data_IF_313022911859
#
_entry.id   IF_313022911859
#
_cell.length_a   1.000
_cell.length_b   1.000
_cell.length_c   1.000
_cell.angle_alpha   90.00
_cell.angle_beta   90.00
_cell.angle_gamma   90.00
#
_symmetry.space_group_name_H-M   'P 1'
#
loop_
_entity.id
_entity.type
_entity.pdbx_description
1 polymer ?
#
# COMPACT_ATOMS: atom_id res chain seq x y z
N UNK A 1 10.71 -1.40 3.37
CA UNK A 1 9.90 0.61 2.29
C UNK A 1 9.09 1.03 3.69
N UNK A 2 8.84 2.36 4.27
CA UNK A 2 8.23 3.20 4.99
C UNK A 2 7.41 4.04 4.31
N UNK A 3 6.19 3.70 3.40
CA UNK A 3 5.18 4.77 3.10
C UNK A 3 4.52 5.73 4.17
N UNK A 4 4.61 7.26 4.06
CA UNK A 4 3.79 8.12 4.56
C UNK A 4 3.23 8.99 3.28
N UNK A 5 2.26 9.13 3.17
CA UNK A 5 1.31 9.74 2.42
C UNK A 5 1.04 9.45 1.04
N UNK A 6 0.99 9.92 -0.07
CA UNK A 6 0.45 9.04 -1.55
C UNK A 6 -1.26 8.67 -1.89
N UNK A 7 -1.22 10.52 -1.56
CA UNK A 7 -2.72 10.52 -1.56
C UNK A 7 -3.12 10.72 -3.23
N UNK A 8 -1.67 10.97 -4.08
CA UNK A 8 -1.80 11.44 -5.19
C UNK A 8 -1.46 9.74 -6.70
N UNK A 9 -1.76 9.10 -7.46
CA UNK A 9 -1.29 8.36 -8.59
C UNK A 9 -0.05 8.44 -8.51
N UNK A 10 0.70 9.87 -8.70
CA UNK A 10 1.73 9.74 -9.35
C UNK A 10 3.19 9.14 -7.88
N UNK A 11 2.64 9.41 -6.79
CA UNK A 11 3.58 9.59 -5.74
C UNK A 11 4.11 7.95 -5.06
N UNK A 12 3.91 7.04 -6.17
CA UNK A 12 4.76 5.63 -6.33
C UNK A 12 5.91 5.87 -6.99
N UNK A 13 6.02 7.18 -7.28
CA UNK A 13 7.58 7.67 -8.02
C UNK A 13 8.60 7.56 -7.47
N UNK A 14 8.59 8.18 -6.24
CA UNK A 14 8.99 8.01 -5.15
C UNK A 14 10.26 7.15 -4.64
N UNK A 15 9.66 5.57 -4.63
CA UNK A 15 9.78 3.94 -4.71
C UNK A 15 9.86 3.38 -5.91
N UNK A 16 10.06 4.01 -6.94
CA UNK A 16 10.18 3.26 -8.37
C UNK A 16 11.60 2.75 -8.55
N UNK A 17 11.47 1.34 -8.99
CA UNK A 17 12.86 0.75 -8.51
C UNK A 17 13.43 0.21 -7.52
N UNK A 18 12.40 0.06 -6.37
CA UNK A 18 13.06 -0.02 -4.83
C UNK A 18 12.55 -1.62 -5.19
N UNK A 19 13.36 -2.33 -4.13
CA UNK A 19 13.32 -3.71 -4.02
C UNK A 19 13.09 -3.96 -2.29
N UNK A 20 12.17 -4.63 -1.63
CA UNK A 20 11.78 -4.51 -0.44
C UNK A 20 11.75 -5.99 0.29
N UNK A 21 12.12 -6.53 1.53
CA UNK A 21 11.62 -7.84 1.87
C UNK A 21 10.23 -7.68 2.89
N UNK A 22 10.16 -5.84 3.31
CA UNK A 22 9.28 -5.53 4.03
C UNK A 22 8.91 -4.40 3.77
N UNK A 23 7.34 -4.16 3.87
CA UNK A 23 7.28 -2.71 3.60
C UNK A 23 5.96 -2.44 4.49
N UNK A 24 5.89 -1.27 5.38
CA UNK A 24 4.81 -1.26 6.48
C UNK A 24 4.20 0.26 5.77
N UNK A 25 3.04 -0.09 5.50
CA UNK A 25 2.03 1.75 5.07
C UNK A 25 1.62 2.31 6.38
N UNK A 26 1.54 3.03 6.48
CA UNK A 26 1.13 3.65 7.68
C UNK A 26 -0.71 4.67 6.97
N UNK A 27 -1.47 4.54 7.81
CA UNK A 27 -2.97 5.26 7.06
C UNK A 27 -3.21 4.96 5.83
N UNK A 28 -3.15 3.44 5.41
CA UNK A 28 -3.45 3.27 4.55
C UNK A 28 -4.59 3.62 3.31
N UNK A 29 -6.01 3.55 4.20
CA UNK A 29 -6.94 4.16 3.56
C UNK A 29 -6.57 5.63 2.98
N UNK A 30 -6.10 6.42 3.02
CA UNK A 30 -5.20 7.44 2.77
C UNK A 30 -4.60 7.81 1.37
N UNK A 31 -4.20 6.22 0.90
CA UNK A 31 -3.62 6.25 0.01
C UNK A 31 -4.01 6.08 -1.18
N UNK A 32 -3.54 6.63 -2.64
CA UNK A 32 -4.24 6.28 -3.49
C UNK A 32 -4.23 4.82 -4.03
N UNK A 33 -5.40 4.00 -4.77
CA UNK A 33 -5.49 2.62 -4.85
C UNK A 33 -4.24 2.51 -5.91
N UNK A 34 -3.79 3.13 -6.84
CA UNK A 34 -2.58 3.20 -7.79
C UNK A 34 -1.48 3.40 -6.79
N UNK A 35 -0.87 4.15 -6.21
CA UNK A 35 0.28 4.37 -5.35
C UNK A 35 -0.09 2.94 -4.75
N UNK A 36 -0.86 2.58 -3.66
CA UNK A 36 -0.63 0.96 -2.95
C UNK A 36 -0.17 0.12 -4.22
N UNK A 37 -1.11 -0.15 -5.64
CA UNK A 37 -0.71 -1.50 -6.04
C UNK A 37 0.51 -1.48 -6.70
N UNK A 38 1.57 -0.17 -6.93
CA UNK A 38 2.96 0.08 -7.00
C UNK A 38 3.68 -0.26 -6.05
N UNK A 39 3.08 0.14 -4.78
CA UNK A 39 3.99 -0.43 -3.33
C UNK A 39 4.11 -1.68 -3.53
N UNK A 40 3.23 -2.43 -3.81
CA UNK A 40 2.98 -4.23 -3.52
C UNK A 40 4.33 -4.71 -4.46
N UNK A 41 4.20 -4.26 -5.64
CA UNK A 41 5.06 -4.72 -6.57
C UNK A 41 6.72 -4.22 -6.55
N UNK A 42 6.59 -3.96 -5.04
CA UNK A 42 8.43 -3.93 -4.67
C UNK A 42 8.72 -4.53 -3.78
N UNK A 43 7.57 -5.47 -2.99
CA UNK A 43 7.92 -6.99 -1.87
C UNK A 43 8.97 -7.75 -3.47
N UNK A 44 10.27 -7.94 -3.02
CA UNK A 44 11.06 -8.72 -3.72
C UNK A 44 10.30 -10.52 -3.59
N UNK A 45 10.41 -11.39 -4.44
CA UNK A 45 9.92 -12.90 -4.56
C UNK A 45 10.36 -13.42 -3.37
N UNK A 46 10.47 -14.37 -2.60
CA UNK A 46 9.94 -15.52 -1.85
C UNK A 46 10.34 -15.01 0.08
N UNK A 47 10.01 -13.33 0.00
CA UNK A 47 9.77 -12.81 1.47
C UNK A 47 9.14 -11.60 1.31
N UNK A 48 7.70 -11.81 2.11
CA UNK A 48 6.72 -10.50 1.70
C UNK A 48 6.17 -10.58 3.03
N UNK A 49 6.66 -9.32 3.41
CA UNK A 49 5.21 -9.49 4.41
C UNK A 49 5.08 -7.58 4.36
N UNK A 50 4.10 -8.12 4.63
CA UNK A 50 3.58 -5.95 4.36
C UNK A 50 2.66 -6.07 5.67
N UNK A 51 2.84 -4.92 6.60
CA UNK A 51 2.03 -4.68 7.36
C UNK A 51 1.24 -3.01 7.31
N UNK A 52 -0.01 -3.15 7.16
CA UNK A 52 -0.87 -1.97 7.13
C UNK A 52 -1.17 -1.80 8.81
N UNK A 53 -1.16 -0.32 8.80
CA UNK A 53 -1.76 0.63 9.78
C UNK A 53 -2.95 1.31 9.25
N UNK A 54 -3.80 1.48 9.72
CA UNK A 54 -4.99 2.35 8.67
C UNK A 54 -6.41 2.93 9.93
N UNK A 55 -7.01 3.63 9.77
CA UNK A 55 -8.43 4.15 10.53
C UNK A 55 -9.42 3.96 9.64
N UNK A 56 -10.46 3.15 9.80
CA UNK A 56 -11.56 2.97 9.08
C UNK A 56 -12.44 3.98 8.27
N UNK A 57 -12.63 3.83 7.21
CA UNK A 57 -13.27 4.30 5.87
C UNK A 57 -14.68 4.41 5.86
N UNK A 58 -15.31 4.79 4.37
CA UNK A 58 -16.61 3.81 3.90
C UNK A 58 -16.46 2.96 3.41
N UNK A 59 -17.66 1.92 3.86
CA UNK A 59 -17.67 0.63 3.48
C UNK A 59 -17.32 0.15 2.12
N UNK A 60 -17.26 1.14 1.45
CA UNK A 60 -17.17 0.63 -0.29
C UNK A 60 -16.08 1.06 -0.43
N UNK A 61 -15.16 1.69 0.08
CA UNK A 61 -13.58 1.71 0.01
C UNK A 61 -12.64 0.53 -0.32
N UNK A 62 -12.08 1.08 -1.46
CA UNK A 62 -11.50 -0.17 -2.10
C UNK A 62 -10.70 -0.65 -1.46
N UNK A 63 -9.73 -0.15 0.02
CA UNK A 63 -8.67 -0.55 0.52
C UNK A 63 -9.76 -1.94 1.72
N UNK A 64 -10.93 -1.49 1.96
CA UNK A 64 -11.82 -2.24 2.76
C UNK A 64 -12.21 -3.96 1.70
N UNK A 65 -13.00 -3.27 0.95
CA UNK A 65 -13.59 -4.41 -0.64
C UNK A 65 -11.95 -5.26 -1.35
N UNK A 66 -10.90 -4.60 -1.19
CA UNK A 66 -10.18 -5.52 -2.05
C UNK A 66 -9.61 -6.18 -1.27
N UNK A 67 -8.68 -5.57 -0.18
CA UNK A 67 -7.61 -6.48 0.79
C UNK A 67 -8.71 -6.91 2.11
N UNK A 68 -9.02 -6.11 2.53
CA UNK A 68 -9.68 -7.04 3.75
C UNK A 68 -11.00 -7.84 3.73
N UNK A 69 -11.99 -7.63 3.07
CA UNK A 69 -13.28 -8.35 2.82
C UNK A 69 -12.28 -9.57 2.03
N UNK A 70 -11.15 -9.41 1.20
CA UNK A 70 -10.75 -10.93 0.25
C UNK A 70 -9.75 -11.30 0.59
N UNK A 71 -9.43 -11.24 1.98
CA UNK A 71 -7.98 -11.90 2.76
C UNK A 71 -9.20 -13.33 2.91
#
# INVERSE_FOLDING_TARGET
VNLYGGDKASDFERFRGSNSAIIYINEATTLHKETLIECLKRLRVGKQTIIFDTNPDHPEHYFKTDYIDNT
#
